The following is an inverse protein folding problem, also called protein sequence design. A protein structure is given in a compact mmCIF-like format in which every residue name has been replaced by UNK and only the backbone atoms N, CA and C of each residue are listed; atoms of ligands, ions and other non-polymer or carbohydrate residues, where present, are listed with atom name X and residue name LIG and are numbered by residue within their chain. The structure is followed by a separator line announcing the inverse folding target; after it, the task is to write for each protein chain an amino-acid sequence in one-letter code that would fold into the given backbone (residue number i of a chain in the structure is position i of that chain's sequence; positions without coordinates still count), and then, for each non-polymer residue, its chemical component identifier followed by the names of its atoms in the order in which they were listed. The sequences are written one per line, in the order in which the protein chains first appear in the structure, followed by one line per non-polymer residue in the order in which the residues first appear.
data_IF_546908967489
#
_entry.id   IF_546908967489
#
_cell.length_a   1.000
_cell.length_b   1.000
_cell.length_c   1.000
_cell.angle_alpha   90.00
_cell.angle_beta   90.00
_cell.angle_gamma   90.00
#
_symmetry.space_group_name_H-M   'P 1'
#
loop_
_entity.id
_entity.type
_entity.pdbx_description
1 polymer ?
#
# COMPACT_ATOMS: atom_id res chain seq x y z
N UNK A 1 -41.77 9.00 -10.59
CA UNK A 1 -40.24 9.01 -10.89
C UNK A 1 -39.77 10.07 -9.62
N UNK A 2 -40.16 10.74 -9.10
CA UNK A 2 -39.15 11.15 -7.83
C UNK A 2 -39.06 10.68 -6.59
N UNK A 3 -39.94 9.59 -6.69
CA UNK A 3 -39.61 8.69 -5.23
C UNK A 3 -38.63 7.08 -5.09
N UNK A 4 -38.52 7.22 -7.08
CA UNK A 4 -37.08 6.40 -7.47
C UNK A 4 -35.87 7.29 -7.77
N UNK A 5 -36.01 8.37 -7.93
CA UNK A 5 -34.46 9.50 -7.79
C UNK A 5 -34.48 9.21 -6.39
N UNK A 6 -35.11 9.36 -5.50
CA UNK A 6 -34.97 9.64 -3.76
C UNK A 6 -34.25 8.10 -3.43
N UNK A 7 -35.19 6.74 -3.98
CA UNK A 7 -34.95 5.45 -3.37
C UNK A 7 -33.37 4.96 -4.19
N UNK A 8 -33.12 5.61 -4.73
CA UNK A 8 -31.63 5.19 -5.66
C UNK A 8 -30.37 6.10 -5.15
N UNK A 9 -30.85 7.57 -5.11
CA UNK A 9 -30.17 8.37 -4.16
C UNK A 9 -29.93 7.86 -2.43
N UNK A 10 -30.73 7.33 -1.88
CA UNK A 10 -30.63 6.61 -0.57
C UNK A 10 -29.59 5.27 -0.59
N UNK A 11 -30.07 4.37 -1.42
CA UNK A 11 -29.66 3.51 -1.47
C UNK A 11 -27.79 3.80 -2.49
N UNK A 12 -27.56 4.38 -2.87
CA UNK A 12 -26.12 4.91 -3.17
C UNK A 12 -25.65 5.75 -1.98
N UNK A 13 -26.30 6.04 -1.17
CA UNK A 13 -25.74 6.76 0.16
C UNK A 13 -25.27 5.54 0.97
N UNK A 14 -26.24 4.30 1.10
CA UNK A 14 -26.25 3.92 2.09
C UNK A 14 -25.28 2.62 1.65
N UNK A 15 -24.74 2.64 0.19
CA UNK A 15 -24.13 1.72 0.05
C UNK A 15 -22.08 2.24 -0.30
N UNK A 16 -22.18 3.38 -0.09
CA UNK A 16 -20.94 4.44 -0.20
C UNK A 16 -20.37 4.68 1.15
N UNK A 17 -21.15 4.72 2.50
CA UNK A 17 -21.15 5.01 4.03
C UNK A 17 -20.38 4.12 4.50
N UNK A 18 -20.06 3.24 4.19
CA UNK A 18 -18.80 2.68 4.89
C UNK A 18 -17.44 3.05 4.41
N UNK A 19 -17.32 3.60 2.66
CA UNK A 19 -16.41 3.03 2.17
C UNK A 19 -15.57 4.97 2.40
N UNK A 20 -16.90 5.86 2.66
CA UNK A 20 -17.15 7.34 3.20
C UNK A 20 -15.98 7.08 4.51
N UNK A 21 -16.88 6.47 5.92
CA UNK A 21 -16.23 6.22 7.00
C UNK A 21 -14.61 5.78 6.90
N UNK A 22 -14.09 4.86 6.37
CA UNK A 22 -13.03 4.49 5.86
C UNK A 22 -12.34 5.03 5.85
N UNK A 23 -12.88 6.22 4.38
CA UNK A 23 -11.56 7.20 3.98
C UNK A 23 -11.41 8.54 4.75
N UNK A 24 -12.14 8.78 5.77
CA UNK A 24 -12.03 9.26 6.69
C UNK A 24 -11.36 8.51 8.02
N UNK A 25 -11.40 7.80 8.67
CA UNK A 25 -10.51 7.47 9.91
C UNK A 25 -9.24 6.68 9.03
N UNK A 26 -8.75 6.53 7.73
CA UNK A 26 -7.57 6.24 7.41
C UNK A 26 -6.63 6.81 7.46
N UNK A 27 -6.78 8.56 7.18
CA UNK A 27 -5.97 9.99 7.00
C UNK A 27 -5.65 10.18 8.51
N UNK A 28 -6.49 10.09 9.41
CA UNK A 28 -6.68 10.00 11.27
C UNK A 28 -5.78 9.04 11.64
N UNK A 29 -6.05 7.88 11.43
CA UNK A 29 -4.61 7.07 11.61
C UNK A 29 -3.26 7.20 11.52
N UNK A 30 -2.85 7.36 10.28
CA UNK A 30 -2.13 8.07 9.46
C UNK A 30 -1.32 9.04 10.54
N UNK A 31 -2.03 10.53 10.29
CA UNK A 31 -1.83 11.19 11.00
C UNK A 31 -1.33 11.25 12.44
N UNK A 32 -2.30 10.15 13.49
CA UNK A 32 -1.12 9.99 14.70
C UNK A 32 -0.18 8.94 14.72
N UNK A 33 -0.58 7.97 13.88
CA UNK A 33 1.11 7.63 13.32
C UNK A 33 1.95 8.21 12.95
N UNK A 34 1.87 9.15 12.37
CA UNK A 34 3.46 10.31 12.37
C UNK A 34 3.35 10.66 13.06
N UNK A 35 2.70 11.68 14.00
CA UNK A 35 2.94 11.97 15.58
C UNK A 35 3.68 11.19 16.42
N UNK A 36 3.23 9.54 16.18
CA UNK A 36 3.99 8.54 16.98
C UNK A 36 5.69 8.26 16.64
N UNK A 37 5.65 8.58 15.39
CA UNK A 37 7.02 8.62 14.62
C UNK A 37 7.88 8.47 15.15
N UNK A 38 8.58 9.69 16.16
CA UNK A 38 9.99 9.96 16.87
C UNK A 38 10.04 8.92 17.97
N UNK A 39 8.69 8.28 18.89
CA UNK A 39 8.74 7.20 19.37
C UNK A 39 9.16 5.77 19.09
N UNK A 40 8.90 5.56 18.22
CA UNK A 40 8.88 4.30 17.42
C UNK A 40 10.54 4.51 16.86
N UNK A 41 11.00 5.78 16.25
CA UNK A 41 12.35 5.84 16.15
C UNK A 41 13.59 4.96 17.15
N UNK A 42 13.32 5.47 18.87
CA UNK A 42 13.64 4.96 19.70
C UNK A 42 13.57 3.71 19.79
N UNK A 43 12.68 3.01 19.56
CA UNK A 43 12.34 1.79 19.97
C UNK A 43 12.79 0.48 18.94
N UNK A 44 12.49 1.32 17.66
CA UNK A 44 12.91 0.35 16.50
C UNK A 44 14.17 0.62 15.57
N UNK A 45 14.82 1.94 16.02
CA UNK A 45 16.13 2.59 15.39
C UNK A 45 17.28 1.45 15.75
N UNK A 46 17.02 0.82 16.84
CA UNK A 46 18.40 -0.68 16.52
C UNK A 46 17.88 -1.71 16.08
N UNK A 47 16.71 -1.91 15.93
CA UNK A 47 16.43 -3.30 14.52
C UNK A 47 16.03 -3.21 13.39
N UNK A 48 15.77 -1.67 12.93
CA UNK A 48 15.63 -1.29 11.57
C UNK A 48 16.96 -0.87 10.69
N UNK A 49 17.30 -1.95 9.35
CA UNK A 49 18.06 -1.84 8.67
C UNK A 49 18.25 -0.53 8.01
N UNK A 50 19.65 -0.06 7.92
CA UNK A 50 20.01 1.16 6.86
C UNK A 50 20.49 0.94 5.70
N UNK A 51 20.93 0.08 5.39
CA UNK A 51 21.30 -0.58 3.79
C UNK A 51 19.85 -0.72 3.24
N UNK A 52 19.96 -0.16 2.56
CA UNK A 52 18.41 -0.29 1.37
C UNK A 52 18.69 -1.52 0.71
N UNK A 53 19.99 -2.19 0.56
CA UNK A 53 19.36 -3.91 -0.37
C UNK A 53 18.70 -4.81 1.03
N UNK A 54 18.81 -4.16 2.28
CA UNK A 54 18.38 -4.83 2.95
C UNK A 54 16.84 -4.70 3.06
N UNK A 55 16.29 -3.73 3.43
CA UNK A 55 15.43 -2.90 2.84
C UNK A 55 14.78 -3.59 1.77
N UNK A 56 15.28 -3.69 0.42
CA UNK A 56 14.19 -3.91 -0.44
C UNK A 56 14.09 -5.47 0.05
N UNK A 57 14.99 -6.24 0.60
CA UNK A 57 14.85 -8.08 0.49
C UNK A 57 13.52 -7.82 1.77
N UNK A 58 13.97 -7.12 2.76
CA UNK A 58 12.51 -7.39 3.73
C UNK A 58 11.17 -6.75 3.17
N UNK A 59 11.33 -6.25 2.10
CA UNK A 59 10.02 -5.44 1.50
C UNK A 59 9.31 -6.36 0.56
N UNK A 60 10.47 -7.01 -0.22
CA UNK A 60 9.50 -8.49 -0.90
C UNK A 60 9.37 -9.47 -0.15
N UNK A 61 9.60 -9.34 0.61
CA UNK A 61 9.49 -10.76 1.82
C UNK A 61 8.04 -10.24 2.62
N UNK A 62 8.15 -9.30 2.88
CA UNK A 62 7.48 -8.38 3.63
C UNK A 62 5.80 -8.09 2.12
N UNK A 63 6.25 -8.15 1.10
CA UNK A 63 5.19 -7.25 -0.01
C UNK A 63 3.40 -7.89 0.75
N UNK A 64 3.29 -9.30 0.37
CA UNK A 64 1.95 -9.74 1.07
C UNK A 64 0.91 -8.87 1.97
N UNK A 65 2.20 -8.34 2.86
CA UNK A 65 1.33 -7.45 4.26
C UNK A 65 0.79 -6.08 3.40
N UNK A 66 0.68 -5.92 2.04
CA UNK A 66 -0.16 -5.10 1.40
C UNK A 66 -1.28 -5.08 1.26
N UNK A 67 -1.90 -6.13 1.11
CA UNK A 67 -2.93 -6.81 0.91
C UNK A 67 -3.97 -6.12 2.22
N UNK A 68 -5.27 -6.09 1.71
CA UNK A 68 -6.31 -5.29 2.42
C UNK A 68 -6.23 -3.83 3.07
N UNK A 69 -4.74 -3.01 2.39
CA UNK A 69 -4.50 -2.06 2.27
C UNK A 69 -3.59 -1.69 3.93
N UNK A 70 -2.64 -2.58 4.18
CA UNK A 70 -1.79 -3.40 5.19
C UNK A 70 -0.94 -2.18 5.24
N UNK A 71 0.25 -2.53 6.06
CA UNK A 71 1.51 -0.97 6.36
C UNK A 71 2.51 -1.06 5.06
N UNK A 72 2.35 -1.68 4.22
CA UNK A 72 3.70 -1.61 3.05
C UNK A 72 2.68 -0.74 2.15
N UNK A 73 1.31 -0.23 1.82
CA UNK A 73 0.42 -0.01 1.41
C UNK A 73 0.78 2.04 1.70
N UNK A 74 1.25 2.96 0.72
CA UNK A 74 0.30 4.32 0.75
C UNK A 74 -0.87 4.31 0.54
N UNK A 75 -1.91 3.60 0.46
CA UNK A 75 -3.32 4.26 -0.04
C UNK A 75 -4.03 3.36 1.32
N UNK A 76 -3.06 2.52 2.31
CA UNK A 76 -3.52 2.32 3.94
C UNK A 76 -2.70 2.85 4.78
N UNK A 77 -2.20 1.83 5.45
CA UNK A 77 -1.68 2.32 6.83
C UNK A 77 0.12 2.56 6.50
N UNK A 78 0.44 2.36 4.96
CA UNK A 78 1.61 2.90 4.99
C UNK A 78 2.27 3.64 4.90
N UNK A 79 1.78 4.93 4.78
CA UNK A 79 2.63 6.56 5.49
C UNK A 79 2.40 6.77 6.69
N UNK A 80 2.07 5.63 7.78
CA UNK A 80 2.68 5.23 9.28
C UNK A 80 4.33 4.70 9.30
N UNK A 81 4.24 3.91 8.37
CA UNK A 81 5.18 3.03 8.21
C UNK A 81 6.45 3.87 7.46
N UNK A 82 5.86 4.47 6.39
CA UNK A 82 7.24 5.57 5.57
C UNK A 82 7.37 6.55 6.42
N UNK A 83 6.31 7.18 7.37
CA UNK A 83 7.42 7.75 8.55
C UNK A 83 8.00 7.62 9.37
N UNK A 84 8.07 6.43 9.83
CA UNK A 84 8.97 5.70 10.40
C UNK A 84 10.62 5.37 10.01
N UNK A 85 10.11 4.84 8.86
CA UNK A 85 11.20 4.57 7.66
C UNK A 85 12.15 5.82 7.66
N UNK A 86 11.61 6.81 7.00
CA UNK A 86 11.96 8.24 6.81
C UNK A 86 12.77 8.88 8.42
N UNK A 87 12.39 8.70 9.34
CA UNK A 87 12.77 8.83 10.55
C UNK A 87 14.27 8.39 11.26
N UNK A 88 14.42 6.79 10.79
CA UNK A 88 15.15 6.15 10.83
C UNK A 88 16.61 6.09 10.88
N UNK A 89 16.45 5.90 8.83
CA UNK A 89 17.45 6.18 7.77
C UNK A 89 17.39 7.36 7.01
N UNK A 90 18.15 7.30 6.49
CA UNK A 90 18.81 8.72 5.28
C UNK A 90 18.25 8.23 3.98
N UNK A 91 17.27 7.59 3.39
CA UNK A 91 16.89 7.09 2.48
C UNK A 91 16.29 8.46 1.68
N UNK A 92 16.95 7.76 0.18
CA UNK A 92 16.75 8.66 -0.89
C UNK A 92 14.51 8.96 -1.28
N UNK A 93 14.41 9.99 -1.63
CA UNK A 93 13.26 10.33 -1.62
C UNK A 93 12.87 9.21 -2.98
N UNK A 94 13.48 9.20 -4.19
CA UNK A 94 12.96 7.95 -5.17
C UNK A 94 13.21 6.50 -4.53
N UNK A 95 14.45 6.23 -3.97
CA UNK A 95 14.16 4.90 -3.37
C UNK A 95 12.87 4.73 -2.36
N UNK A 96 12.33 5.40 -1.34
CA UNK A 96 11.18 4.98 -0.57
C UNK A 96 10.13 5.29 -1.11
N UNK A 97 9.93 6.07 -2.45
CA UNK A 97 8.98 5.94 -3.57
C UNK A 97 8.84 4.60 -4.39
N UNK A 98 9.77 4.16 -4.87
CA UNK A 98 9.47 2.76 -5.58
C UNK A 98 9.17 1.47 -4.60
N UNK A 99 9.80 1.48 -3.35
CA UNK A 99 9.83 0.90 -2.40
C UNK A 99 8.28 0.51 -1.98
N UNK A 100 7.69 1.55 -1.11
CA UNK A 100 6.35 1.83 -1.35
C UNK A 100 5.31 1.62 -2.33
N UNK A 101 5.55 2.24 -3.80
CA UNK A 101 4.82 2.17 -4.72
C UNK A 101 4.55 0.53 -5.44
N UNK A 102 5.71 -0.01 -4.97
CA UNK A 102 5.76 -1.96 -5.62
C UNK A 102 4.65 -2.37 -4.56
N UNK A 103 4.24 -2.52 -4.00
CA UNK A 103 3.55 -3.34 -2.68
C UNK A 103 1.57 -2.89 -3.17
N UNK A 104 2.01 -1.50 -3.70
CA UNK A 104 0.78 -0.50 -3.42
C UNK A 104 -0.08 -0.92 -5.29
N UNK A 105 0.89 -1.44 -5.80
CA UNK A 105 0.66 -1.47 -7.49
C UNK A 105 0.05 -2.99 -7.61
N UNK A 106 1.19 -3.96 -7.22
CA UNK A 106 1.42 -5.02 -7.25
C UNK A 106 -0.20 -5.95 -6.66
N UNK A 107 0.51 -5.74 -5.51
CA UNK A 107 -0.85 -6.03 -4.44
C UNK A 107 -2.05 -5.71 -4.12
N UNK A 108 -2.02 -4.10 -3.47
CA UNK A 108 -3.12 -3.92 -3.56
C UNK A 108 -3.64 -3.63 -4.60
N UNK A 109 -3.60 -2.57 -5.64
CA UNK A 109 -4.29 -2.21 -6.43
C UNK A 109 -4.58 -3.66 -7.82
N UNK A 110 -3.57 -4.69 -7.85
CA UNK A 110 -3.58 -5.21 -8.54
C UNK A 110 -4.16 -6.62 -8.39
N UNK A 111 -4.68 -6.52 -7.17
CA UNK A 111 -5.15 -7.81 -6.28
C UNK A 111 -5.85 -7.86 -5.37
N UNK A 112 -5.87 -6.88 -4.83
CA UNK A 112 -7.18 -6.71 -3.38
C UNK A 112 -8.32 -6.53 -3.66
N UNK A 113 -9.09 -7.63 -3.42
CA UNK A 113 -10.49 -7.56 -3.21
C UNK A 113 -11.41 -6.52 -2.30
N UNK A 114 -10.62 -5.49 -1.85
CA UNK A 114 -10.91 -4.17 -1.62
C UNK A 114 -11.01 -3.11 -2.40
N UNK A 115 -10.50 -3.52 -3.51
CA UNK A 115 -10.70 -2.66 -4.90
C UNK A 115 -12.08 -2.96 -5.36
N UNK A 116 -12.58 -1.16 -5.26
CA UNK A 116 -14.10 -1.41 -6.27
C UNK A 116 -14.26 -2.07 -7.68
N UNK A 117 -12.80 -1.63 -8.26
CA UNK A 117 -13.09 -2.24 -9.75
C UNK A 117 -12.83 -3.76 -9.57
N UNK A 118 -11.90 -4.38 -8.53
CA UNK A 118 -12.15 -5.99 -8.31
C UNK A 118 -13.07 -6.39 -7.82
N UNK A 119 -13.91 -5.59 -6.56
CA UNK A 119 -15.53 -6.45 -6.69
C UNK A 119 -16.36 -6.05 -7.36
N UNK A 120 -16.23 -5.09 -8.45
CA UNK A 120 -17.39 -4.94 -9.67
C UNK A 120 -16.92 -6.26 -10.53
N UNK A 121 -15.68 -6.44 -11.02
CA UNK A 121 -15.43 -7.56 -11.68
C UNK A 121 -16.20 -9.19 -11.28
N UNK A 122 -15.82 -9.29 -9.99
CA UNK A 122 -16.31 -10.13 -9.51
C UNK A 122 -17.53 -10.55 -9.17
N UNK A 123 -17.97 -9.10 -9.09
CA UNK A 123 -19.62 -9.40 -8.52
C UNK A 123 -20.18 -9.56 -10.37
N UNK A 124 -19.47 -8.74 -11.67
CA UNK A 124 -19.69 -9.22 -12.69
C UNK A 124 -19.81 -10.80 -13.21
N UNK A 125 -18.55 -10.81 -13.46
CA UNK A 125 -18.42 -12.30 -13.52
C UNK A 125 -18.78 -13.97 -12.48
N UNK A 126 -19.55 -13.15 -11.53
CA UNK A 126 -19.58 -14.32 -10.41
C UNK A 126 -18.83 -15.08 -10.45
N UNK A 127 -17.40 -14.53 -10.10
CA UNK A 127 -16.20 -15.84 -9.78
C UNK A 127 -16.43 -15.20 -8.15
N UNK A 128 -15.94 -16.32 -7.70
CA UNK A 128 -15.73 -16.42 -6.61
C UNK A 128 -14.70 -15.94 -5.48
N UNK A 129 -14.24 -14.50 -4.37
CA UNK A 129 -12.89 -14.10 -4.11
C UNK A 129 -12.07 -15.13 -3.74
N UNK A 130 -11.93 -16.16 -3.54
CA UNK A 130 -11.14 -16.84 -3.01
C UNK A 130 -10.65 -17.63 -4.30
N UNK A 131 -11.39 -17.88 -5.41
CA UNK A 131 -10.49 -18.71 -6.29
C UNK A 131 -10.05 -17.87 -7.06
N UNK A 132 -10.54 -16.34 -7.30
CA UNK A 132 -9.10 -15.05 -7.73
C UNK A 132 -7.81 -14.91 -6.94
N UNK A 133 -8.30 -14.97 -5.54
CA UNK A 133 -7.02 -14.60 -4.75
C UNK A 133 -6.06 -15.37 -5.31
N UNK A 134 -6.59 -17.06 -4.96
CA UNK A 134 -4.99 -18.01 -4.94
C UNK A 134 -4.74 -18.06 -6.49
N UNK A 135 -5.01 -17.39 -7.44
CA UNK A 135 -4.52 -16.99 -9.02
C UNK A 135 -3.84 -15.37 -8.28
N UNK A 136 -4.44 -14.92 -8.16
CA UNK A 136 -3.65 -13.47 -8.08
C UNK A 136 -2.55 -12.90 -7.11
N UNK A 137 -2.79 -13.91 -5.80
CA UNK A 137 -2.12 -13.66 -5.04
C UNK A 137 -0.36 -14.39 -5.37
N UNK A 138 -0.07 -15.25 -5.79
CA UNK A 138 1.02 -15.93 -6.18
C UNK A 138 1.91 -15.15 -7.32
N UNK A 139 1.09 -14.46 -8.57
CA UNK A 139 1.59 -13.63 -9.43
C UNK A 139 1.70 -12.63 -8.72
N UNK A 140 0.85 -11.82 -8.19
CA UNK A 140 1.44 -10.40 -7.49
C UNK A 140 2.94 -10.60 -6.92
N UNK A 141 2.99 -11.86 -6.11
CA UNK A 141 4.29 -11.78 -4.76
C UNK A 141 5.40 -11.83 -6.18
N UNK A 142 5.23 -12.92 -7.21
CA UNK A 142 6.32 -12.58 -8.79
C UNK A 142 6.60 -11.39 -8.41
N UNK A 143 5.69 -10.99 -9.02
CA UNK A 143 5.90 -9.34 -9.71
C UNK A 143 6.49 -8.37 -8.74
N UNK A 144 5.90 -8.24 -7.14
CA UNK A 144 6.39 -7.64 -6.15
C UNK A 144 7.97 -7.81 -6.41
N UNK A 145 8.29 -9.28 -5.88
CA UNK A 145 9.80 -9.65 -5.82
C UNK A 145 10.65 -8.71 -6.83
N UNK A 146 10.20 -9.68 -8.28
CA UNK A 146 11.52 -8.87 -9.52
C UNK A 146 10.99 -7.43 -9.80
N UNK A 147 10.51 -7.06 -9.23
CA UNK A 147 10.62 -5.04 -9.31
C UNK A 147 11.31 -4.84 -7.97
N UNK A 148 11.38 -5.42 -7.01
CA UNK A 148 12.45 -4.96 -5.91
C UNK A 148 13.35 -5.74 -6.34
N UNK A 149 13.89 -6.33 -7.34
CA UNK A 149 15.12 -6.66 -7.08
C UNK A 149 16.03 -5.83 -8.24
N UNK A 150 14.63 -5.28 -9.32
CA UNK A 150 15.06 -4.27 -10.51
C UNK A 150 15.21 -2.60 -9.54
N UNK A 151 14.31 -2.62 -8.19
CA UNK A 151 14.88 -1.55 -7.76
C UNK A 151 16.26 -1.54 -6.64
N UNK A 152 16.12 -2.53 -5.88
CA UNK A 152 17.71 -2.56 -5.82
C UNK A 152 19.15 -2.86 -6.26
N UNK A 153 19.08 -2.93 -7.91
CA UNK A 153 20.17 -2.83 -9.04
C UNK A 153 19.62 -1.55 -9.71
N UNK A 154 19.03 -0.81 -9.80
CA UNK A 154 18.48 0.43 -10.93
C UNK A 154 18.51 1.84 -9.86
N UNK A 155 17.99 1.59 -8.73
CA UNK A 155 17.72 3.42 -7.60
C UNK A 155 18.61 3.00 -6.58
N UNK A 156 19.29 1.81 -5.65
CA UNK A 156 20.40 2.04 -4.26
C UNK A 156 21.26 2.27 -4.79
N UNK A 157 21.96 3.64 -3.80
CA UNK A 157 23.03 4.22 -4.60
C UNK A 157 23.07 5.59 -5.61
N UNK A 158 21.25 5.63 -6.19
CA UNK A 158 21.61 6.45 -7.03
C UNK A 158 21.63 7.84 -6.07
N UNK A 159 22.03 9.43 -5.79
CA UNK A 159 22.29 10.03 -5.06
C UNK A 159 21.00 10.81 -5.58
N UNK A 160 20.42 11.66 -4.92
CA UNK A 160 19.34 12.88 -4.85
C UNK A 160 19.25 13.55 -6.23
N UNK A 161 20.07 13.72 -6.77
CA UNK A 161 20.77 14.64 -8.32
C UNK A 161 20.18 13.78 -9.38
N UNK A 162 19.78 12.52 -9.41
CA UNK A 162 19.39 11.88 -10.61
C UNK A 162 18.09 11.97 -11.06
N UNK A 163 17.45 12.84 -10.31
CA UNK A 163 15.65 12.87 -10.50
C UNK A 163 15.85 14.00 -10.75
N UNK A 164 16.67 15.41 -11.28
CA UNK A 164 16.95 16.98 -11.42
C UNK A 164 17.86 17.18 -12.71
N UNK A 165 18.38 15.89 -13.24
CA UNK A 165 18.65 16.03 -14.66
C UNK A 165 17.91 14.81 -15.79
#
# INVERSE_FOLDING_TARGET
NCQLVNKLYYDGVVDTAPLVGFLLTLPMFNTCASYASPYFKEVLGGIMPTNEYVVCALFAALSILGFFRGPLTLYGCGAATLGVLSSVGHFSVPFLFCVFTIPATTVNVGSCITQSWIAWGLAYTKVESRDYLKLSIPFAYICSILLYILTAFTVTGLGPEWFLS
#
